data_IF_623058131368
#
_entry.id   IF_623058131368
#
_cell.length_a   1.000
_cell.length_b   1.000
_cell.length_c   1.000
_cell.angle_alpha   90.00
_cell.angle_beta   90.00
_cell.angle_gamma   90.00
#
_symmetry.space_group_name_H-M   'P 1'
#
loop_
_entity.id
_entity.type
_entity.pdbx_description
1 polymer ?
#
# COMPACT_ATOMS: atom_id res chain seq x y z
N UNK A 1 42.89 -55.17 -6.71
CA UNK A 1 43.03 -54.00 -6.95
C UNK A 1 42.38 -53.20 -7.04
N UNK A 2 41.49 -52.71 -6.49
CA UNK A 2 39.99 -51.65 -6.69
C UNK A 2 39.90 -50.99 -6.04
N UNK A 3 40.38 -49.79 -6.19
CA UNK A 3 39.66 -48.42 -4.89
C UNK A 3 40.48 -47.33 -5.49
N UNK A 4 39.71 -46.67 -6.25
CA UNK A 4 40.09 -45.23 -5.72
C UNK A 4 38.50 -44.33 -6.41
N UNK A 5 38.10 -44.79 -8.06
CA UNK A 5 36.83 -43.85 -8.49
C UNK A 5 35.41 -44.45 -8.24
N UNK A 6 35.04 -45.51 -6.95
CA UNK A 6 33.93 -45.75 -6.31
C UNK A 6 34.19 -45.31 -5.39
N UNK A 7 35.05 -44.94 -4.53
CA UNK A 7 34.97 -43.97 -3.37
C UNK A 7 34.45 -42.90 -2.84
N UNK A 8 35.08 -42.12 -4.54
CA UNK A 8 34.80 -40.34 -4.86
C UNK A 8 33.16 -40.77 -5.27
N UNK A 9 32.57 -41.28 -5.99
CA UNK A 9 31.40 -41.36 -6.63
C UNK A 9 30.36 -41.72 -5.39
N UNK A 10 30.81 -42.11 -4.35
CA UNK A 10 29.90 -42.46 -2.79
C UNK A 10 29.88 -41.30 -2.20
N UNK A 11 30.94 -40.57 -1.77
CA UNK A 11 31.16 -39.38 -1.51
C UNK A 11 30.26 -38.36 -1.83
N UNK A 12 30.45 -38.28 -3.29
CA UNK A 12 29.62 -37.34 -4.36
C UNK A 12 28.40 -37.77 -4.15
N UNK A 13 27.60 -38.85 -4.41
CA UNK A 13 25.87 -39.38 -4.27
C UNK A 13 25.79 -39.00 -2.66
N UNK A 14 26.57 -39.01 -1.61
CA UNK A 14 26.15 -38.89 -0.14
C UNK A 14 26.35 -37.38 -0.26
N UNK A 15 27.30 -36.26 -0.55
CA UNK A 15 27.11 -35.34 -0.31
C UNK A 15 25.83 -34.48 -1.33
N UNK A 16 25.54 -35.20 -2.03
CA UNK A 16 24.31 -34.41 -2.98
C UNK A 16 23.06 -35.12 -1.84
N UNK A 17 22.87 -36.21 -1.21
CA UNK A 17 22.20 -36.71 -0.77
C UNK A 17 22.04 -35.64 0.54
N UNK A 18 23.19 -35.78 0.76
CA UNK A 18 22.64 -34.86 2.29
C UNK A 18 22.91 -33.27 2.25
N UNK A 19 22.70 -32.32 0.65
CA UNK A 19 22.48 -31.15 0.26
C UNK A 19 20.96 -31.38 0.10
N UNK A 20 20.20 -32.32 -0.66
CA UNK A 20 18.77 -32.54 -0.73
C UNK A 20 18.10 -32.71 1.07
N UNK A 21 19.28 -33.28 1.64
CA UNK A 21 17.94 -33.78 3.41
C UNK A 21 18.20 -32.19 3.68
N UNK A 22 19.03 -31.71 3.82
CA UNK A 22 19.35 -30.23 4.46
C UNK A 22 18.07 -29.41 3.70
N UNK A 23 18.10 -29.24 2.48
CA UNK A 23 17.18 -28.03 1.37
C UNK A 23 15.82 -28.61 1.57
N UNK A 24 15.48 -29.96 1.89
CA UNK A 24 14.48 -30.36 2.22
C UNK A 24 14.07 -30.36 3.81
N UNK A 25 14.36 -30.49 5.27
CA UNK A 25 14.44 -30.01 6.09
C UNK A 25 14.48 -28.55 6.59
N UNK A 26 14.90 -27.55 5.67
CA UNK A 26 14.63 -26.36 5.31
C UNK A 26 13.35 -25.78 4.89
N UNK A 27 13.03 -26.32 4.00
CA UNK A 27 11.81 -26.60 3.41
C UNK A 27 10.33 -27.03 4.16
N UNK A 28 11.04 -27.93 5.23
CA UNK A 28 9.76 -28.53 6.32
C UNK A 28 9.74 -27.29 7.36
N UNK A 29 10.87 -27.10 7.71
CA UNK A 29 10.30 -25.79 8.63
C UNK A 29 10.13 -24.71 8.31
N UNK A 30 10.11 -24.68 7.17
CA UNK A 30 9.59 -23.01 6.68
C UNK A 30 8.31 -23.05 6.62
N UNK A 31 7.53 -24.40 6.03
CA UNK A 31 6.56 -24.63 5.88
C UNK A 31 5.58 -24.67 7.27
N UNK A 32 6.42 -25.38 8.22
CA UNK A 32 5.94 -25.05 9.46
C UNK A 32 5.43 -24.41 10.43
N UNK A 33 6.45 -22.80 9.86
CA UNK A 33 6.94 -21.89 10.70
C UNK A 33 5.50 -21.14 10.17
N UNK A 34 5.68 -21.15 8.54
CA UNK A 34 4.51 -20.60 8.22
C UNK A 34 3.20 -20.95 8.39
N UNK A 35 3.11 -22.36 8.07
CA UNK A 35 1.33 -22.78 8.58
C UNK A 35 1.09 -22.60 9.81
N UNK A 36 1.86 -22.13 10.67
CA UNK A 36 1.82 -21.97 12.25
C UNK A 36 1.55 -20.18 11.94
N UNK A 37 2.08 -19.48 11.35
CA UNK A 37 1.70 -18.15 10.92
C UNK A 37 0.80 -17.91 10.47
N UNK A 38 0.12 -18.63 9.58
CA UNK A 38 -1.52 -18.59 8.75
C UNK A 38 -2.28 -18.73 9.52
N UNK A 39 -2.24 -20.14 9.95
CA UNK A 39 -3.05 -20.63 11.15
C UNK A 39 -3.20 -20.12 12.74
N UNK A 40 -2.80 -18.75 12.84
CA UNK A 40 -2.76 -17.27 13.50
C UNK A 40 -3.38 -16.48 12.90
N UNK A 41 -3.09 -15.84 11.66
CA UNK A 41 -3.99 -15.01 11.20
C UNK A 41 -5.29 -15.51 11.10
N UNK A 42 -5.81 -17.11 10.24
CA UNK A 42 -6.64 -16.81 10.23
C UNK A 42 -7.73 -17.51 11.44
N UNK A 43 -7.16 -17.76 12.53
CA UNK A 43 -7.64 -17.64 14.10
C UNK A 43 -7.77 -16.81 14.30
N UNK A 44 -6.98 -15.55 14.41
CA UNK A 44 -7.44 -13.97 14.31
C UNK A 44 -8.69 -13.32 13.73
N UNK A 45 -8.77 -13.83 12.76
CA UNK A 45 -9.36 -13.33 11.48
C UNK A 45 -11.06 -13.76 12.49
N UNK A 46 -11.31 -15.35 12.17
CA UNK A 46 -12.40 -16.11 13.01
C UNK A 46 -12.58 -15.65 14.35
N UNK A 47 -11.86 -15.47 15.24
CA UNK A 47 -12.07 -15.06 16.37
C UNK A 47 -12.48 -13.84 16.68
N UNK A 48 -12.29 -12.38 15.83
CA UNK A 48 -12.31 -11.21 15.63
C UNK A 48 -14.19 -11.10 15.24
N UNK A 49 -13.94 -11.99 13.77
CA UNK A 49 -15.35 -12.31 13.45
C UNK A 49 -16.62 -12.84 13.83
N UNK A 50 -16.20 -13.59 15.06
CA UNK A 50 -17.01 -14.76 15.84
C UNK A 50 -17.85 -13.64 16.92
N UNK A 51 -16.73 -12.61 17.61
CA UNK A 51 -16.68 -11.55 18.55
C UNK A 51 -17.79 -10.87 18.39
N UNK A 52 -17.60 -10.11 16.46
CA UNK A 52 -18.59 -9.33 15.95
C UNK A 52 -19.96 -9.95 15.67
N UNK A 53 -19.89 -11.15 15.30
CA UNK A 53 -21.14 -11.95 15.39
C UNK A 53 -22.27 -12.27 17.00
N UNK A 54 -21.50 -12.47 17.83
CA UNK A 54 -22.00 -13.14 18.89
C UNK A 54 -22.49 -10.99 19.22
N UNK A 55 -22.00 -9.86 19.25
CA UNK A 55 -22.35 -8.90 19.77
C UNK A 55 -23.73 -8.84 18.83
N UNK A 56 -23.84 -9.09 17.64
CA UNK A 56 -25.06 -9.17 16.76
C UNK A 56 -26.13 -9.31 17.66
N UNK A 57 -26.00 -10.68 17.90
CA UNK A 57 -26.83 -12.03 18.44
C UNK A 57 -27.84 -11.30 19.61
N UNK A 58 -26.69 -10.49 20.39
CA UNK A 58 -27.73 -10.36 21.77
C UNK A 58 -28.08 -8.84 21.70
N UNK A 59 -28.84 -8.06 20.55
CA UNK A 59 -29.63 -7.06 20.15
C UNK A 59 -30.81 -7.55 20.04
N UNK A 60 -31.63 -6.50 21.28
CA UNK A 60 -33.38 -6.89 21.35
C UNK A 60 -33.85 -6.90 19.92
N UNK A 61 -35.07 -7.31 19.57
CA UNK A 61 -35.97 -7.19 18.26
C UNK A 61 -36.58 -5.65 18.74
N UNK A 62 -36.02 -4.81 18.52
CA UNK A 62 -36.85 -3.52 18.56
C UNK A 62 -36.02 -2.55 18.87
N UNK A 63 -34.46 -2.72 18.63
CA UNK A 63 -33.89 -1.49 19.30
C UNK A 63 -33.01 -1.27 17.71
N UNK A 64 -32.62 -0.29 17.75
CA UNK A 64 -31.62 0.25 15.98
C UNK A 64 -30.27 -1.11 16.14
N UNK A 65 -30.42 -1.69 14.84
CA UNK A 65 -29.44 -2.50 14.93
C UNK A 65 -28.09 -2.44 14.99
N UNK A 66 -27.62 -3.35 15.57
CA UNK A 66 -26.18 -3.34 16.18
C UNK A 66 -25.03 -2.11 15.61
N UNK A 67 -25.35 -1.50 16.74
CA UNK A 67 -24.85 0.11 16.35
C UNK A 67 -22.59 -0.45 16.42
N UNK A 68 -22.43 -0.74 15.80
CA UNK A 68 -21.10 -1.28 15.40
C UNK A 68 -20.33 0.23 16.46
N UNK A 69 -19.27 0.08 17.37
CA UNK A 69 -18.91 1.15 18.00
C UNK A 69 -17.66 1.66 16.80
N UNK A 70 -18.07 2.84 16.19
CA UNK A 70 -16.91 3.51 15.44
C UNK A 70 -16.15 4.14 16.94
N UNK A 71 -15.00 4.57 16.21
CA UNK A 71 -14.39 5.38 17.43
C UNK A 71 -15.22 6.23 18.20
N UNK A 72 -14.98 6.68 19.40
CA UNK A 72 -15.32 7.42 19.91
C UNK A 72 -15.06 9.07 19.25
N UNK A 73 -14.03 9.30 19.56
CA UNK A 73 -13.48 10.32 18.47
C UNK A 73 -13.82 10.45 17.72
N UNK A 74 -14.01 9.65 16.31
CA UNK A 74 -14.43 9.62 15.24
C UNK A 74 -15.55 10.20 14.79
N UNK A 75 -16.75 9.40 15.90
CA UNK A 75 -17.98 9.27 16.16
C UNK A 75 -18.39 10.67 16.70
N UNK A 76 -17.99 12.10 17.43
CA UNK A 76 -17.65 12.93 17.84
C UNK A 76 -17.37 14.08 16.81
N UNK A 77 -16.34 14.20 16.07
CA UNK A 77 -15.91 15.06 14.87
C UNK A 77 -17.02 15.03 13.85
N UNK A 78 -16.99 13.32 13.18
CA UNK A 78 -18.55 13.53 12.19
C UNK A 78 -19.94 14.03 12.69
N UNK A 79 -20.05 14.30 14.14
CA UNK A 79 -21.48 15.16 14.30
C UNK A 79 -20.84 16.72 14.61
N UNK A 80 -20.17 17.10 14.00
CA UNK A 80 -20.30 18.30 13.94
C UNK A 80 -19.29 19.05 12.94
N UNK A 81 -19.37 18.45 11.42
CA UNK A 81 -18.83 18.56 10.58
C UNK A 81 -18.73 20.08 10.08
N UNK A 82 -17.88 20.45 9.97
CA UNK A 82 -17.74 22.36 9.09
C UNK A 82 -16.97 22.33 7.62
N UNK A 83 -17.53 22.89 6.42
CA UNK A 83 -17.03 23.03 5.41
C UNK A 83 -15.94 23.95 4.89
N UNK A 84 -15.04 24.15 4.38
CA UNK A 84 -14.36 25.27 4.23
C UNK A 84 -14.57 24.95 2.57
N UNK A 85 -13.97 26.07 1.95
CA UNK A 85 -13.63 26.05 0.28
C UNK A 85 -12.84 27.14 0.07
N UNK A 86 -11.90 26.15 -1.12
CA UNK A 86 -10.90 26.35 -1.75
C UNK A 86 -11.27 26.96 -3.12
N UNK A 87 -11.06 27.92 -3.67
CA UNK A 87 -11.08 27.84 -5.69
C UNK A 87 -9.71 29.09 -5.65
N UNK A 88 -9.66 29.03 -6.52
CA UNK A 88 -8.34 29.76 -7.15
C UNK A 88 -8.58 31.03 -7.98
N UNK A 89 -9.86 31.20 -8.46
CA UNK A 89 -10.83 32.19 -8.80
C UNK A 89 -11.49 33.32 -7.59
N UNK A 90 -11.23 32.70 -6.52
CA UNK A 90 -11.66 34.33 -5.04
C UNK A 90 -12.65 33.76 -4.61
N UNK A 91 -13.76 32.91 -5.49
CA UNK A 91 -14.95 32.09 -5.17
C UNK A 91 -15.51 31.45 -4.17
N UNK A 92 -14.39 31.23 -3.53
CA UNK A 92 -14.22 30.21 -2.59
C UNK A 92 -13.87 31.18 -0.82
N UNK A 93 -13.45 30.33 0.41
CA UNK A 93 -13.25 30.93 1.22
C UNK A 93 -11.64 31.07 1.70
N UNK A 94 -11.00 30.20 0.77
CA UNK A 94 -9.54 30.62 0.37
C UNK A 94 -9.15 30.11 -0.58
N UNK A 95 -7.88 30.88 -1.37
CA UNK A 95 -7.15 30.90 -2.95
C UNK A 95 -6.81 29.29 -2.74
N UNK A 96 -5.93 29.05 -1.58
CA UNK A 96 -4.73 27.88 -1.47
C UNK A 96 -5.30 26.85 -0.53
N UNK A 97 -4.54 25.58 -0.82
CA UNK A 97 -5.24 24.77 -0.02
C UNK A 97 -4.45 24.75 1.24
N UNK A 98 -3.02 25.34 1.37
CA UNK A 98 -2.12 25.50 2.12
C UNK A 98 -2.46 26.92 3.52
N UNK A 99 -3.60 27.59 2.39
CA UNK A 99 -4.74 28.32 3.89
C UNK A 99 -5.58 28.45 4.44
N UNK A 100 -6.60 27.67 3.65
CA UNK A 100 -7.45 26.72 4.12
C UNK A 100 -6.86 25.50 5.40
N UNK A 101 -5.88 24.74 4.94
CA UNK A 101 -5.28 24.05 6.50
C UNK A 101 -5.19 25.06 7.65
N UNK A 102 -4.32 26.02 7.14
CA UNK A 102 -3.45 27.08 8.22
C UNK A 102 -5.36 27.70 8.97
N UNK A 103 -6.28 27.47 8.32
CA UNK A 103 -7.35 28.33 8.98
C UNK A 103 -7.63 27.35 10.07
N UNK A 104 -7.52 25.87 10.35
CA UNK A 104 -7.86 24.94 11.00
C UNK A 104 -7.31 24.94 12.48
N UNK A 105 -8.22 25.20 13.78
CA UNK A 105 -7.56 24.89 15.00
C UNK A 105 -6.46 23.91 15.20
N UNK A 106 -5.61 24.13 15.56
CA UNK A 106 -4.68 22.68 15.87
C UNK A 106 -5.67 21.97 17.28
N UNK A 107 -4.91 20.58 17.55
CA UNK A 107 -6.07 19.62 17.97
C UNK A 107 -7.52 19.70 17.48
N UNK A 108 -7.82 19.78 16.62
CA UNK A 108 -8.80 19.73 16.04
C UNK A 108 -9.41 18.70 16.19
N UNK A 109 -10.97 18.83 16.66
CA UNK A 109 -11.82 17.81 16.91
C UNK A 109 -12.69 17.22 16.72
N UNK A 110 -13.18 18.07 15.54
CA UNK A 110 -14.28 17.92 14.24
C UNK A 110 -13.82 17.55 12.68
N UNK A 111 -14.83 16.90 12.13
CA UNK A 111 -14.41 16.57 10.82
C UNK A 111 -14.91 17.79 10.10
N UNK A 112 -13.07 18.71 9.80
CA UNK A 112 -13.18 19.70 8.65
C UNK A 112 -12.99 19.02 7.44
N UNK A 113 -14.00 19.16 6.36
CA UNK A 113 -14.41 19.66 4.96
C UNK A 113 -13.74 20.34 4.26
N UNK A 114 -12.79 20.26 3.33
CA UNK A 114 -11.76 21.06 2.62
C UNK A 114 -12.47 20.71 1.43
N UNK A 115 -13.18 21.24 0.76
CA UNK A 115 -13.81 21.72 -0.79
C UNK A 115 -13.23 21.79 -1.75
N UNK A 116 -12.66 21.83 -2.66
CA UNK A 116 -11.54 22.16 -3.33
C UNK A 116 -12.13 22.40 -4.98
N UNK A 117 -12.23 23.37 -5.44
CA UNK A 117 -12.61 23.76 -6.99
C UNK A 117 -11.92 22.92 -7.37
N UNK A 118 -12.42 22.53 -9.36
CA UNK A 118 -10.84 22.43 -10.09
C UNK A 118 -9.65 23.23 -10.02
N UNK A 119 -8.90 22.87 -10.77
CA UNK A 119 -7.52 23.88 -10.74
C UNK A 119 -6.62 22.43 -10.43
N UNK A 120 -5.13 23.72 -10.27
CA UNK A 120 -3.80 23.07 -10.46
C UNK A 120 -3.19 23.83 -9.60
N UNK A 121 -3.12 23.37 -8.16
CA UNK A 121 -2.78 23.77 -7.22
C UNK A 121 -1.22 23.51 -6.33
N UNK A 122 0.07 24.46 -7.34
CA UNK A 122 1.41 24.23 -7.51
C UNK A 122 1.85 24.64 -5.88
N UNK A 123 1.42 23.10 -4.77
CA UNK A 123 1.65 23.77 -3.13
C UNK A 123 2.60 22.57 -2.66
N UNK A 124 3.35 22.60 -1.69
CA UNK A 124 3.75 21.57 -1.05
C UNK A 124 3.21 21.86 0.37
N UNK A 125 2.07 20.63 0.80
CA UNK A 125 0.77 20.35 1.40
C UNK A 125 1.61 19.43 2.57
N UNK A 126 1.30 20.06 3.89
CA UNK A 126 1.13 18.99 5.40
C UNK A 126 0.23 18.93 5.86
N UNK A 127 -0.39 18.21 5.89
CA UNK A 127 -1.47 17.91 7.05
C UNK A 127 -1.08 17.64 8.96
N UNK A 128 -0.82 17.95 9.66
CA UNK A 128 0.36 17.75 10.76
C UNK A 128 -0.81 17.30 11.45
N UNK A 129 0.13 16.20 12.25
CA UNK A 129 -0.88 15.12 13.37
C UNK A 129 -1.61 15.80 14.39
N UNK A 130 -1.37 17.27 14.11
CA UNK A 130 -2.12 18.27 15.17
C UNK A 130 -3.24 18.32 14.37
N UNK A 131 -3.68 17.94 13.43
CA UNK A 131 -5.36 18.35 12.46
C UNK A 131 -5.88 16.83 12.42
N UNK A 132 -6.23 16.43 13.09
CA UNK A 132 -6.54 14.83 12.79
C UNK A 132 -8.50 15.24 12.21
N UNK A 133 -8.67 14.42 11.27
CA UNK A 133 -10.28 14.70 11.31
C UNK A 133 -10.55 15.78 9.87
N UNK A 134 -9.30 15.63 9.23
CA UNK A 134 -9.25 16.66 8.09
C UNK A 134 -9.72 15.63 6.87
N UNK A 135 -10.83 16.47 5.75
CA UNK A 135 -10.86 15.53 4.75
C UNK A 135 -10.75 16.64 3.56
N UNK A 136 -10.22 16.37 2.01
CA UNK A 136 -10.25 16.66 1.53
C UNK A 136 -11.24 16.04 0.03
N UNK A 137 -12.01 16.91 -0.38
CA UNK A 137 -13.29 16.51 -1.54
C UNK A 137 -12.99 17.48 -2.43
N UNK A 138 -12.32 17.04 -3.69
CA UNK A 138 -12.39 17.44 -5.10
C UNK A 138 -13.78 18.01 -5.40
N UNK A 139 -14.31 19.26 -6.37
CA UNK A 139 -15.42 19.30 -7.19
C UNK A 139 -15.37 18.54 -8.39
N UNK A 140 -15.82 17.52 -8.57
CA UNK A 140 -15.33 16.25 -10.05
C UNK A 140 -17.13 16.57 -10.81
N UNK A 141 -16.68 17.63 -11.77
CA UNK A 141 -17.32 17.63 -13.05
C UNK A 141 -16.64 16.95 -14.29
N UNK A 142 -16.52 15.16 -14.28
CA UNK A 142 -15.63 14.24 -14.95
C UNK A 142 -13.85 14.50 -15.03
N UNK A 143 -13.31 14.34 -15.40
CA UNK A 143 -12.33 14.48 -15.25
C UNK A 143 -11.30 15.56 -14.94
N UNK A 144 -11.88 16.82 -14.94
CA UNK A 144 -11.37 18.28 -13.81
C UNK A 144 -10.93 17.79 -12.27
N UNK A 145 -10.40 16.56 -11.66
CA UNK A 145 -10.33 16.40 -10.46
C UNK A 145 -8.91 17.55 -10.00
N UNK A 146 -9.44 18.36 -8.73
CA UNK A 146 -8.44 19.39 -8.37
C UNK A 146 -7.10 18.96 -8.11
N UNK A 147 -5.81 19.26 -8.83
CA UNK A 147 -4.29 18.68 -8.94
C UNK A 147 -3.57 19.17 -7.50
N UNK A 148 -3.19 18.71 -6.66
CA UNK A 148 -2.20 19.61 -5.93
C UNK A 148 -0.96 18.41 -7.03
N UNK A 149 0.10 19.51 -7.16
CA UNK A 149 1.19 19.52 -7.71
C UNK A 149 2.80 19.39 -7.38
N UNK A 150 3.60 19.05 -7.28
CA UNK A 150 5.06 19.47 -6.89
C UNK A 150 6.29 18.68 -7.67
N UNK A 151 7.42 19.11 -7.38
CA UNK A 151 8.70 18.78 -8.14
C UNK A 151 9.73 18.02 -7.56
N UNK A 152 10.05 17.98 -6.44
CA UNK A 152 10.55 17.89 -5.25
C UNK A 152 11.75 16.34 -5.50
N UNK A 153 12.67 16.07 -5.59
CA UNK A 153 13.54 14.87 -5.43
C UNK A 153 13.88 14.71 -4.09
N UNK A 154 14.51 13.42 -3.65
CA UNK A 154 15.33 13.35 -2.57
C UNK A 154 16.59 13.76 -3.03
N UNK A 155 17.11 14.24 -3.79
CA UNK A 155 18.59 14.89 -4.12
C UNK A 155 18.16 16.49 -3.84
N UNK A 156 17.30 17.17 -3.86
CA UNK A 156 16.91 18.26 -3.97
C UNK A 156 17.55 18.81 -2.21
N UNK A 157 18.15 19.89 -2.44
CA UNK A 157 18.39 20.58 -1.00
C UNK A 157 17.78 21.42 -0.30
N UNK A 158 17.22 20.49 0.64
CA UNK A 158 15.79 21.98 1.77
C UNK A 158 16.97 22.93 2.14
N UNK A 159 16.18 23.75 3.32
CA UNK A 159 15.79 25.05 3.85
C UNK A 159 17.04 24.80 4.79
N UNK A 160 17.46 23.23 5.16
CA UNK A 160 18.30 23.34 6.13
C UNK A 160 20.16 23.03 6.18
N UNK A 161 20.04 23.14 4.15
CA UNK A 161 21.35 22.81 3.87
C UNK A 161 21.45 21.86 3.07
N UNK A 162 20.88 20.39 3.62
CA UNK A 162 20.79 18.77 3.58
C UNK A 162 19.57 18.35 2.27
N UNK A 163 20.04 17.44 1.70
CA UNK A 163 19.30 17.06 0.98
C UNK A 163 17.70 16.08 1.31
N UNK A 164 16.26 16.68 0.66
CA UNK A 164 15.21 16.37 1.34
C UNK A 164 14.95 14.68 1.72
N UNK A 165 16.08 14.01 1.30
CA UNK A 165 15.92 12.67 0.86
C UNK A 165 14.30 12.07 0.71
N UNK A 166 13.96 10.98 0.24
CA UNK A 166 13.10 10.19 0.12
C UNK A 166 11.59 10.94 1.32
N UNK A 167 11.43 11.20 2.49
CA UNK A 167 10.70 11.55 2.88
C UNK A 167 10.41 12.91 3.09
N UNK A 168 10.98 13.33 2.69
CA UNK A 168 11.04 15.33 2.54
C UNK A 168 10.38 15.78 1.49
N UNK A 169 10.40 14.55 0.13
CA UNK A 169 10.26 14.97 -1.43
C UNK A 169 8.57 15.11 -1.80
N UNK A 170 8.09 14.87 -0.63
CA UNK A 170 6.65 14.66 -0.50
C UNK A 170 6.22 15.64 -1.13
N UNK A 171 4.97 15.97 -2.27
CA UNK A 171 4.50 16.43 -2.95
C UNK A 171 3.27 17.31 -1.79
N UNK A 172 2.54 16.00 -0.98
CA UNK A 172 1.62 15.96 0.02
C UNK A 172 1.69 15.23 0.68
N UNK A 173 1.89 15.70 2.36
CA UNK A 173 2.37 14.78 3.76
C UNK A 173 1.27 14.81 4.54
N UNK A 174 0.97 13.76 4.35
CA UNK A 174 -0.10 13.50 5.49
C UNK A 174 -0.10 13.00 6.80
N UNK A 175 0.28 13.59 7.93
CA UNK A 175 0.79 12.45 9.05
C UNK A 175 -0.76 12.90 10.20
N UNK A 176 -1.43 14.01 9.75
CA UNK A 176 -2.79 13.86 10.66
C UNK A 176 -3.98 11.84 10.34
N UNK A 177 -4.21 11.80 11.48
CA UNK A 177 -5.36 10.23 11.81
C UNK A 177 -5.95 10.60 11.20
N UNK A 178 -7.18 9.62 10.41
CA UNK A 178 -8.53 9.98 10.02
C UNK A 178 -8.56 10.83 8.72
N UNK A 179 -7.50 11.25 8.24
CA UNK A 179 -7.69 11.91 6.96
C UNK A 179 -8.88 11.03 5.87
N UNK A 180 -9.44 11.71 5.07
CA UNK A 180 -9.84 11.41 3.95
C UNK A 180 -9.64 12.27 2.51
N UNK A 181 -9.33 11.60 1.28
CA UNK A 181 -9.23 12.59 0.37
C UNK A 181 -10.72 11.86 -0.61
N UNK A 182 -11.36 12.68 -1.82
CA UNK A 182 -12.46 12.34 -2.26
C UNK A 182 -12.19 12.91 -3.39
N UNK A 183 -11.89 11.88 -5.16
CA UNK A 183 -11.96 13.12 -6.58
C UNK A 183 -10.61 14.35 -5.94
N UNK A 184 -9.47 13.35 -5.80
CA UNK A 184 -8.67 14.36 -5.58
C UNK A 184 -7.37 14.10 -6.63
N UNK A 185 -6.90 14.36 -7.53
CA UNK A 185 -5.15 14.31 -8.01
C UNK A 185 -3.98 15.35 -6.82
N UNK A 186 -3.40 14.13 -7.11
CA UNK A 186 -1.80 13.97 -6.08
C UNK A 186 -0.89 13.54 -7.08
N UNK A 187 -0.10 14.77 -7.36
CA UNK A 187 1.70 14.83 -8.40
C UNK A 187 2.64 14.97 -8.11
N UNK A 188 4.26 14.53 -8.28
CA UNK A 188 5.12 14.92 -8.80
C UNK A 188 5.64 14.81 -9.46
N UNK A 189 6.12 15.70 -10.42
CA UNK A 189 6.35 15.81 -11.96
C UNK A 189 8.03 15.37 -11.99
N UNK A 190 8.93 15.72 -10.78
CA UNK A 190 10.42 15.70 -11.09
C UNK A 190 10.51 14.88 -11.99
N UNK A 191 11.66 14.91 -13.19
CA UNK A 191 11.98 14.61 -14.14
C UNK A 191 12.75 13.29 -13.88
N UNK A 192 12.97 11.97 -14.16
CA UNK A 192 12.99 10.53 -13.72
C UNK A 192 13.45 9.98 -15.00
N UNK A 193 14.93 9.36 -14.66
CA UNK A 193 15.48 8.41 -14.98
C UNK A 193 15.37 6.80 -14.10
N UNK A 194 15.24 5.59 -14.61
CA UNK A 194 14.14 4.68 -13.84
C UNK A 194 15.79 3.99 -12.84
N UNK A 195 15.75 3.88 -11.77
CA UNK A 195 16.90 3.37 -10.68
C UNK A 195 17.96 4.43 -10.38
N UNK A 196 17.15 5.83 -10.92
CA UNK A 196 19.02 6.93 -10.59
C UNK A 196 18.86 7.44 -8.77
N UNK A 197 19.97 6.96 -8.64
CA UNK A 197 20.25 7.56 -6.93
C UNK A 197 20.05 8.94 -6.69
N UNK A 198 19.03 9.74 -5.80
CA UNK A 198 18.44 10.78 -5.40
C UNK A 198 17.19 11.34 -6.51
N UNK A 199 16.94 10.04 -7.25
CA UNK A 199 15.34 10.59 -8.13
C UNK A 199 14.03 10.44 -7.70
N UNK A 200 14.10 9.63 -6.25
CA UNK A 200 12.94 9.59 -5.47
C UNK A 200 12.11 10.76 -5.74
N UNK A 201 11.07 10.48 -5.85
CA UNK A 201 9.95 11.67 -5.84
C UNK A 201 8.35 11.41 -5.44
N UNK A 202 8.20 11.77 -4.30
CA UNK A 202 6.79 11.29 -3.62
C UNK A 202 6.26 12.28 -4.04
N UNK A 203 4.87 11.77 -4.67
CA UNK A 203 3.45 12.52 -4.93
C UNK A 203 2.79 12.76 -3.66
N UNK A 204 2.66 11.66 -3.07
CA UNK A 204 1.29 11.69 -1.52
C UNK A 204 2.55 10.79 -0.38
N UNK A 205 2.70 10.90 0.97
CA UNK A 205 3.08 9.89 1.90
C UNK A 205 2.38 10.21 3.13
N UNK A 206 1.87 9.05 3.68
CA UNK A 206 1.02 8.83 4.36
C UNK A 206 1.64 8.34 5.76
N UNK A 207 1.60 9.04 6.96
CA UNK A 207 2.17 8.79 8.29
C UNK A 207 0.70 8.24 9.45
N UNK A 208 -0.16 9.20 8.86
CA UNK A 208 -1.56 9.19 9.88
C UNK A 208 -2.22 7.82 9.64
N UNK A 209 -2.39 7.41 10.82
CA UNK A 209 -3.31 5.80 10.77
C UNK A 209 -4.64 6.71 10.62
N UNK A 210 -5.44 5.45 10.09
CA UNK A 210 -6.94 5.63 9.63
C UNK A 210 -7.29 6.42 8.53
N UNK A 211 -6.29 6.18 7.26
CA UNK A 211 -6.70 7.26 6.40
C UNK A 211 -7.06 6.37 4.77
N UNK A 212 -8.43 7.41 4.24
CA UNK A 212 -8.94 6.82 3.04
C UNK A 212 -8.97 7.69 1.95
N UNK A 213 -8.92 7.15 1.03
CA UNK A 213 -8.85 8.04 -0.22
C UNK A 213 -9.40 7.03 -1.41
N UNK A 214 -11.02 7.88 -2.12
CA UNK A 214 -11.52 7.50 -2.60
C UNK A 214 -11.44 8.44 -4.25
N UNK A 215 -11.77 7.61 -5.29
CA UNK A 215 -11.59 8.08 -6.56
C UNK A 215 -10.51 8.96 -6.73
N UNK A 216 -9.12 8.94 -6.09
CA UNK A 216 -8.08 9.43 -5.75
C UNK A 216 -6.95 9.12 -7.06
N UNK A 217 -6.57 9.85 -7.52
CA UNK A 217 -5.38 9.68 -8.66
C UNK A 217 -4.01 9.86 -8.11
N UNK A 218 -2.57 9.11 -7.77
CA UNK A 218 -0.93 9.22 -8.00
C UNK A 218 -0.85 8.93 -9.19
N UNK A 219 -0.21 10.60 -9.20
CA UNK A 219 0.92 10.28 -10.15
C UNK A 219 2.31 10.94 -10.21
N UNK A 220 3.47 9.68 -10.14
CA UNK A 220 5.28 10.25 -10.12
C UNK A 220 5.77 9.25 -10.95
N UNK A 221 6.97 9.15 -10.59
CA UNK A 221 7.94 8.20 -11.08
C UNK A 221 8.17 6.95 -10.26
N UNK A 222 9.43 6.84 -9.94
CA UNK A 222 10.20 6.28 -8.65
C UNK A 222 9.43 7.01 -7.16
N UNK A 223 8.82 6.16 -6.24
CA UNK A 223 8.91 6.46 -4.90
C UNK A 223 7.26 7.27 -5.47
N UNK A 224 6.20 6.88 -6.04
CA UNK A 224 5.11 7.82 -6.42
C UNK A 224 4.14 7.72 -5.03
N UNK A 225 3.79 6.58 -3.80
CA UNK A 225 3.17 6.69 -3.15
C UNK A 225 3.77 6.28 -2.08
N UNK A 226 4.19 6.79 -0.82
CA UNK A 226 4.87 6.65 0.48
C UNK A 226 3.61 6.22 1.23
N UNK A 227 3.25 5.13 1.14
CA UNK A 227 2.93 4.65 2.37
C UNK A 227 3.32 4.29 3.14
N UNK A 228 3.83 5.24 4.24
CA UNK A 228 4.41 5.03 5.01
C UNK A 228 3.98 4.30 6.45
N UNK A 229 3.22 4.65 6.91
CA UNK A 229 2.60 3.67 8.05
C UNK A 229 1.09 4.07 8.76
N UNK A 230 0.47 2.94 9.15
CA UNK A 230 -0.74 2.90 9.41
C UNK A 230 -1.81 2.35 8.90
N UNK A 231 -3.22 2.51 9.10
CA UNK A 231 -4.18 1.57 8.56
C UNK A 231 -4.30 2.45 6.95
N UNK A 232 -4.58 2.25 6.67
CA UNK A 232 -4.58 2.77 5.08
C UNK A 232 -5.91 1.86 4.11
N UNK A 233 -6.94 2.67 3.14
CA UNK A 233 -7.89 2.23 2.31
C UNK A 233 -8.07 3.01 1.46
N UNK A 234 -7.62 2.52 0.64
CA UNK A 234 -7.96 2.66 -0.94
C UNK A 234 -8.64 2.45 -2.02
N UNK A 235 -10.03 3.29 -2.36
CA UNK A 235 -11.03 2.51 -3.14
C UNK A 235 -10.77 3.23 -4.47
N UNK A 236 -10.92 2.28 -5.51
CA UNK A 236 -10.98 3.02 -6.54
C UNK A 236 -10.14 3.97 -7.09
N UNK A 237 -9.41 3.96 -6.66
CA UNK A 237 -8.27 4.93 -6.98
C UNK A 237 -6.97 4.61 -8.50
N UNK A 238 -5.94 5.97 -8.88
CA UNK A 238 -5.47 5.15 -9.89
C UNK A 238 -3.69 5.47 -9.56
N UNK A 239 -2.95 5.01 -9.32
CA UNK A 239 -1.82 5.04 -9.24
C UNK A 239 -0.93 5.03 -10.02
N UNK A 240 -0.07 5.68 -10.54
CA UNK A 240 1.66 5.49 -11.29
C UNK A 240 2.50 5.60 -11.00
N UNK A 241 3.39 4.89 -11.63
CA UNK A 241 4.60 5.31 -11.42
C UNK A 241 5.67 4.26 -12.06
N UNK A 242 7.15 3.99 -11.68
CA UNK A 242 8.35 3.28 -12.05
C UNK A 242 9.17 2.47 -11.18
N UNK A 243 9.76 2.91 -10.42
CA UNK A 243 10.24 2.00 -9.44
C UNK A 243 10.08 2.42 -8.29
N UNK A 244 9.31 1.03 -7.23
CA UNK A 244 8.64 0.96 -6.04
C UNK A 244 7.63 2.31 -5.97
N UNK A 245 6.75 2.13 -7.04
CA UNK A 245 5.46 3.27 -6.83
C UNK A 245 4.60 3.16 -5.75
N UNK A 246 4.62 1.78 -5.37
CA UNK A 246 3.86 2.00 -3.56
C UNK A 246 4.63 1.35 -2.53
N UNK A 247 5.34 2.14 -1.95
CA UNK A 247 6.48 2.08 -1.18
C UNK A 247 6.31 2.55 0.73
N UNK A 248 6.81 1.92 1.40
CA UNK A 248 6.37 1.60 2.80
C UNK A 248 6.11 0.65 3.66
N UNK A 249 5.86 0.49 4.97
CA UNK A 249 5.02 -0.54 6.18
C UNK A 249 3.41 0.07 6.30
N UNK A 250 2.83 0.83 6.05
CA UNK A 250 1.29 0.47 6.00
C UNK A 250 0.49 -1.35 6.01
N UNK A 251 -0.08 -1.05 6.59
CA UNK A 251 -1.51 -2.07 7.03
C UNK A 251 -2.61 -1.41 5.80
N UNK A 252 -2.28 -1.65 4.98
CA UNK A 252 -3.51 -1.20 3.59
C UNK A 252 -4.15 -2.28 2.45
N UNK A 253 -5.69 -1.70 2.67
CA UNK A 253 -6.13 -2.29 1.52
C UNK A 253 -6.62 -1.48 0.20
N UNK A 254 -6.03 -1.78 -0.99
CA UNK A 254 -6.23 -1.26 -2.06
C UNK A 254 -7.52 -2.10 -2.87
N UNK A 255 -8.64 -1.44 -3.18
CA UNK A 255 -9.74 -2.22 -3.47
C UNK A 255 -10.09 -1.73 -4.86
N UNK A 256 -10.54 -2.28 -6.42
CA UNK A 256 -10.52 -1.83 -7.17
C UNK A 256 -9.23 -0.61 -7.85
N UNK A 257 -8.23 -0.82 -7.82
CA UNK A 257 -7.32 -0.06 -7.86
C UNK A 257 -6.64 0.00 -9.50
N UNK A 258 -6.09 0.89 -10.13
CA UNK A 258 -5.62 0.75 -11.20
C UNK A 258 -3.83 0.65 -11.39
N UNK A 259 -3.50 0.32 -11.22
CA UNK A 259 -1.76 0.36 -11.14
C UNK A 259 -1.31 -0.15 -12.07
N UNK A 260 -0.63 1.80 -12.59
CA UNK A 260 0.03 1.54 -13.98
C UNK A 260 1.11 1.66 -14.04
N UNK A 261 1.81 0.93 -14.38
CA UNK A 261 3.58 0.85 -14.42
C UNK A 261 4.03 1.74 -16.13
N UNK A 262 4.68 2.81 -16.00
CA UNK A 262 5.77 3.39 -16.93
C UNK A 262 7.02 3.54 -16.81
N UNK A 263 7.66 2.52 -16.35
CA UNK A 263 8.89 2.09 -16.13
C UNK A 263 9.59 1.76 -17.74
N UNK A 264 10.67 2.33 -18.15
CA UNK A 264 11.07 1.32 -19.24
C UNK A 264 12.27 0.70 -19.02
N UNK A 265 12.56 0.38 -17.81
CA UNK A 265 13.81 -0.69 -17.34
C UNK A 265 12.93 -1.55 -16.87
N UNK A 266 13.45 -2.91 -15.99
CA UNK A 266 13.24 -3.87 -14.79
C UNK A 266 12.38 -2.88 -13.84
N UNK A 267 11.10 -2.89 -13.01
CA UNK A 267 10.68 -2.29 -12.04
C UNK A 267 10.17 -2.87 -11.01
N UNK A 268 9.45 -2.17 -10.28
CA UNK A 268 8.78 -3.18 -9.09
C UNK A 268 7.46 -2.39 -8.87
N UNK A 269 6.22 -2.89 -8.87
CA UNK A 269 4.69 -1.64 -8.65
C UNK A 269 5.10 -1.67 -7.31
N UNK A 270 5.92 -2.90 -6.05
CA UNK A 270 5.44 -2.61 -4.64
C UNK A 270 7.27 -2.93 -4.33
N UNK A 271 7.33 -2.14 -3.18
CA UNK A 271 8.06 -2.32 -2.38
C UNK A 271 7.63 -2.24 -0.63
N UNK A 272 7.18 -3.13 -0.08
CA UNK A 272 6.97 -3.58 1.37
C UNK A 272 7.66 -3.54 2.31
N UNK A 273 8.25 -2.77 3.72
CA UNK A 273 9.11 -2.88 4.26
C UNK A 273 9.02 -3.16 5.42
N UNK A 274 8.01 -4.42 6.00
CA UNK A 274 7.97 -5.10 7.03
C UNK A 274 8.99 -5.71 7.63
N UNK A 275 9.39 -5.53 8.69
CA UNK A 275 10.82 -5.38 8.87
C UNK A 275 11.08 -7.33 10.37
N UNK A 276 9.92 -7.31 10.98
CA UNK A 276 9.73 -8.93 12.16
C UNK A 276 8.23 -9.43 11.52
N UNK A 277 8.03 -10.46 12.07
CA UNK A 277 6.97 -11.13 12.23
C UNK A 277 5.55 -10.75 12.44
N UNK A 278 5.70 -9.45 13.78
CA UNK A 278 4.81 -9.32 14.94
C UNK A 278 4.09 -8.36 14.27
N UNK A 279 4.77 -7.43 13.53
CA UNK A 279 4.10 -6.42 12.57
C UNK A 279 3.20 -6.95 12.00
N UNK A 280 1.80 -6.29 11.87
CA UNK A 280 0.12 -6.48 11.21
C UNK A 280 0.63 -6.00 9.53
N UNK A 281 1.53 -5.13 9.23
CA UNK A 281 1.42 -4.48 8.56
C UNK A 281 1.56 -5.41 7.09
N UNK A 282 1.27 -4.48 5.59
CA UNK A 282 1.50 -5.28 4.69
C UNK A 282 0.64 -5.04 3.40
N UNK A 283 0.92 -4.51 2.66
CA UNK A 283 -0.37 -4.35 1.17
C UNK A 283 -1.25 -5.39 0.80
N UNK A 284 -2.20 -5.54 0.95
CA UNK A 284 -3.32 -6.19 -0.11
C UNK A 284 -4.35 -5.40 -0.93
N UNK A 285 -4.13 -6.26 -2.21
CA UNK A 285 -4.61 -5.65 -3.35
C UNK A 285 -5.77 -6.48 -3.93
N UNK A 286 -7.11 -6.17 -3.76
CA UNK A 286 -8.35 -6.70 -4.12
C UNK A 286 -8.94 -6.19 -5.40
N UNK A 287 -9.66 -7.28 -6.27
CA UNK A 287 -10.11 -6.39 -7.64
C UNK A 287 -9.55 -5.04 -8.80
N UNK A 288 -8.17 -5.30 -8.49
CA UNK A 288 -7.16 -4.56 -8.71
C UNK A 288 -6.67 -4.93 -9.89
N UNK A 289 -5.81 -3.65 -11.10
CA UNK A 289 -5.82 -4.15 -12.10
C UNK A 289 -3.93 -3.31 -12.30
N UNK A 290 -2.98 -4.88 -12.49
CA UNK A 290 -1.67 -4.02 -13.03
C UNK A 290 -1.10 -4.24 -14.36
N UNK A 291 -1.45 -2.66 -15.19
CA UNK A 291 -1.02 -2.42 -16.35
C UNK A 291 0.22 -1.52 -16.36
N UNK A 292 0.19 -1.09 -17.87
CA UNK A 292 1.48 -0.16 -18.34
C UNK A 292 1.43 -0.60 -19.47
N UNK A 293 2.82 0.09 -19.92
CA UNK A 293 3.60 -0.03 -21.37
C UNK A 293 4.60 -0.45 -21.28
N UNK A 294 4.73 -2.04 -22.17
CA UNK A 294 6.18 -2.71 -22.40
C UNK A 294 7.08 -1.50 -23.45
N UNK A 295 7.65 -0.76 -22.58
CA UNK A 295 8.57 0.51 -23.57
C UNK A 295 9.93 -0.05 -22.91
N UNK A 296 10.54 -0.63 -23.93
CA UNK A 296 12.28 -0.66 -23.68
C UNK A 296 12.36 -1.69 -23.25
N UNK A 297 11.76 -2.76 -23.64
CA UNK A 297 12.08 -4.35 -23.10
C UNK A 297 11.62 -4.78 -21.28
N UNK A 298 11.30 -3.06 -20.75
CA UNK A 298 10.65 -3.34 -19.95
C UNK A 298 9.50 -3.79 -18.85
N UNK A 299 9.40 -3.90 -17.55
CA UNK A 299 8.60 -5.39 -17.09
C UNK A 299 8.55 -4.81 -15.94
N UNK A 300 7.67 -5.57 -15.17
CA UNK A 300 7.01 -5.13 -13.56
C UNK A 300 8.02 -6.87 -12.91
N UNK A 301 8.11 -5.82 -11.81
CA UNK A 301 7.56 -7.37 -10.39
C UNK A 301 6.70 -6.83 -9.27
N UNK A 302 5.58 -7.99 -9.32
CA UNK A 302 4.63 -6.91 -8.19
C UNK A 302 5.12 -6.61 -6.67
N UNK A 303 6.39 -7.18 -6.43
CA UNK A 303 6.90 -6.67 -5.43
C UNK A 303 8.52 -7.28 -5.09
N UNK A 304 9.04 -6.14 -4.62
CA UNK A 304 10.26 -6.34 -3.98
C UNK A 304 10.52 -6.36 -2.65
N UNK A 305 11.16 -7.61 -1.70
CA UNK A 305 11.40 -6.72 -0.85
C UNK A 305 12.14 -6.10 0.03
N UNK A 306 11.89 -4.78 0.09
CA UNK A 306 12.42 -4.00 0.84
C UNK A 306 12.81 -4.40 2.51
N UNK A 307 11.60 -4.93 3.37
CA UNK A 307 11.88 -5.54 4.93
C UNK A 307 11.33 -6.95 4.42
N UNK A 308 12.90 -7.46 5.36
CA UNK A 308 12.81 -8.56 5.68
C UNK A 308 11.75 -9.41 5.66
N UNK A 309 10.84 -9.39 6.49
CA UNK A 309 9.40 -9.37 6.26
C UNK A 309 8.36 -9.14 5.37
N UNK A 310 8.62 -8.40 4.10
CA UNK A 310 7.70 -7.98 3.47
C UNK A 310 6.77 -9.09 3.28
N UNK A 311 5.65 -8.23 3.01
CA UNK A 311 4.20 -8.62 2.84
C UNK A 311 3.10 -7.78 1.89
N UNK A 312 3.05 -9.01 1.13
CA UNK A 312 2.02 -8.32 -0.30
C UNK A 312 1.21 -9.57 -0.77
N UNK A 313 -0.12 -8.64 -1.30
CA UNK A 313 -1.15 -10.09 -1.35
C UNK A 313 -1.99 -9.46 -2.55
N UNK A 314 -1.86 -10.14 -3.92
CA UNK A 314 -3.07 -9.82 -4.77
C UNK A 314 -3.95 -10.66 -4.78
N UNK A 315 -5.34 -10.09 -4.64
CA UNK A 315 -6.38 -11.14 -4.86
C UNK A 315 -7.58 -10.53 -5.95
N UNK A 316 -7.75 -11.47 -6.68
CA UNK A 316 -9.18 -11.50 -7.85
C UNK A 316 -8.91 -10.33 -8.70
N UNK A 317 -7.21 -9.96 -8.68
CA UNK A 317 -6.72 -8.95 -9.70
C UNK A 317 -6.26 -8.93 -11.28
N UNK A 318 -5.95 -8.36 -12.05
CA UNK A 318 -6.01 -8.63 -13.31
C UNK A 318 -4.13 -8.03 -13.73
N UNK A 319 -3.84 -9.06 -13.94
CA UNK A 319 -2.00 -8.94 -14.70
C UNK A 319 -2.11 -9.17 -15.76
N UNK A 320 -1.55 -7.81 -16.21
CA UNK A 320 -1.30 -7.79 -17.53
C UNK A 320 -0.06 -8.28 -17.72
N UNK A 321 0.30 -8.33 -19.53
CA UNK A 321 1.88 -8.72 -20.08
C UNK A 321 2.92 -8.06 -19.18
N UNK A 322 2.80 -7.38 -18.38
CA UNK A 322 3.84 -6.54 -18.03
C UNK A 322 4.66 -6.82 -17.33
N UNK A 323 3.85 -8.11 -16.30
CA UNK A 323 4.33 -8.71 -15.08
C UNK A 323 4.84 -9.75 -15.14
N UNK A 324 6.19 -9.88 -15.14
CA UNK A 324 7.47 -11.08 -14.99
C UNK A 324 7.11 -12.16 -14.81
N UNK A 325 7.95 -13.45 -15.59
CA UNK A 325 7.08 -14.45 -15.58
C UNK A 325 7.55 -14.85 -13.31
N UNK A 326 8.88 -14.23 -13.37
CA UNK A 326 9.31 -14.22 -11.81
C UNK A 326 7.80 -13.88 -11.02
N UNK A 327 7.10 -13.01 -11.27
CA UNK A 327 6.49 -11.81 -10.98
C UNK A 327 6.55 -11.08 -9.17
N UNK A 328 7.98 -11.83 -8.38
CA UNK A 328 8.59 -11.00 -7.42
C UNK A 328 10.30 -10.87 -7.20
N UNK A 329 10.37 -9.88 -6.25
CA UNK A 329 12.02 -10.10 -6.22
C UNK A 329 12.36 -10.31 -4.33
N UNK A 330 13.61 -11.01 -4.20
CA UNK A 330 13.98 -10.96 -3.30
C UNK A 330 14.83 -9.38 -2.94
N UNK A 331 14.83 -8.88 -3.60
CA UNK A 331 16.16 -7.68 -3.20
C UNK A 331 17.35 -8.16 -3.09
N UNK A 332 17.68 -9.19 -3.81
CA UNK A 332 19.03 -9.61 -4.00
C UNK A 332 19.48 -9.96 -2.54
N UNK A 333 18.45 -10.83 -1.78
CA UNK A 333 18.62 -11.28 -0.34
C UNK A 333 18.08 -12.04 -0.36
N UNK A 334 18.32 -13.75 -0.66
CA UNK A 334 17.63 -15.08 -0.37
C UNK A 334 17.61 -15.53 0.74
N UNK A 335 18.08 -14.95 1.98
CA UNK A 335 17.62 -15.46 3.53
C UNK A 335 16.36 -14.87 4.12
N UNK A 336 15.45 -13.94 2.93
CA UNK A 336 14.37 -13.41 2.80
C UNK A 336 13.12 -14.18 2.29
N UNK A 337 13.58 -15.42 1.39
CA UNK A 337 12.84 -16.40 0.96
C UNK A 337 11.91 -17.28 1.85
N UNK A 338 12.39 -17.00 3.72
CA UNK A 338 11.56 -17.72 4.42
C UNK A 338 10.91 -16.93 4.77
N UNK A 339 10.72 -15.62 4.75
CA UNK A 339 9.96 -14.51 6.00
C UNK A 339 9.38 -13.70 5.15
N UNK A 340 8.98 -13.12 3.79
CA UNK A 340 8.39 -12.67 2.87
C UNK A 340 7.21 -13.71 2.75
N UNK A 341 5.94 -12.83 2.48
CA UNK A 341 5.02 -13.06 2.22
C UNK A 341 3.97 -12.56 1.32
N UNK A 342 4.29 -13.25 -0.08
CA UNK A 342 4.41 -12.87 -1.28
C UNK A 342 2.99 -13.70 -2.03
N UNK A 343 1.71 -13.41 -1.73
CA UNK A 343 0.92 -14.51 -2.08
C UNK A 343 0.27 -13.71 -3.25
N UNK A 344 -0.43 -14.77 -4.23
CA UNK A 344 -1.35 -14.20 -5.77
C UNK A 344 -2.99 -15.12 -4.88
N UNK A 345 -3.88 -14.72 -5.13
CA UNK A 345 -5.34 -15.62 -5.06
C UNK A 345 -6.09 -15.31 -6.19
N UNK A 346 -6.45 -16.20 -7.06
CA UNK A 346 -7.88 -15.95 -8.24
C UNK A 346 -7.39 -14.93 -9.17
N UNK A 347 -6.07 -14.68 -9.27
CA UNK A 347 -5.65 -13.52 -10.03
C UNK A 347 -5.60 -14.23 -11.57
N UNK A 348 -6.15 -12.93 -12.52
CA UNK A 348 -6.18 -13.49 -13.74
C UNK A 348 -5.55 -12.32 -14.78
N UNK A 349 -5.64 -12.53 -16.20
CA UNK A 349 -4.83 -12.22 -16.88
C UNK A 349 -3.36 -12.39 -17.74
N UNK A 350 -2.77 -12.29 -18.57
CA UNK A 350 -1.80 -12.71 -19.40
C UNK A 350 -0.58 -13.00 -18.32
N UNK A 351 -0.42 -11.86 -17.68
CA UNK A 351 0.80 -11.91 -16.53
C UNK A 351 0.33 -12.53 -15.36
N UNK A 352 -0.78 -12.92 -15.07
CA UNK A 352 -1.21 -14.25 -13.94
C UNK A 352 -0.50 -15.58 -14.33
N UNK A 353 -0.31 -15.97 -15.64
CA UNK A 353 0.80 -17.14 -15.39
C UNK A 353 1.39 -17.79 -14.29
N UNK A 354 1.32 -18.42 -13.26
CA UNK A 354 1.94 -18.77 -11.83
C UNK A 354 3.55 -19.44 -11.88
N UNK A 355 3.44 -20.79 -13.70
CA UNK A 355 4.27 -21.58 -13.79
C UNK A 355 5.69 -20.87 -13.59
N UNK A 356 6.11 -19.35 -13.84
CA UNK A 356 7.28 -19.02 -14.08
C UNK A 356 7.40 -18.64 -12.93
N UNK A 357 6.96 -18.66 -11.84
CA UNK A 357 7.40 -17.56 -10.77
C UNK A 357 7.97 -17.93 -9.92
N UNK A 358 9.02 -16.92 -8.89
CA UNK A 358 9.87 -17.67 -7.39
C UNK A 358 9.50 -18.96 -6.68
N UNK A 359 9.82 -19.71 -6.58
CA UNK A 359 9.34 -20.77 -5.69
C UNK A 359 9.04 -20.76 -4.45
N UNK A 360 9.44 -18.98 -3.81
CA UNK A 360 8.68 -18.79 -2.58
C UNK A 360 7.73 -18.02 -2.67
N UNK A 361 7.11 -17.58 -3.85
CA UNK A 361 5.76 -16.86 -4.20
C UNK A 361 4.50 -17.99 -4.06
N UNK A 362 3.70 -17.38 -3.10
CA UNK A 362 2.33 -18.89 -2.84
C UNK A 362 1.35 -18.49 -3.91
N UNK A 363 0.25 -19.90 -4.41
CA UNK A 363 -0.63 -19.41 -4.66
C UNK A 363 -1.57 -19.70 -3.31
N UNK A 364 -2.54 -18.81 -3.09
CA UNK A 364 -2.99 -19.09 -1.96
C UNK A 364 -4.31 -20.11 -2.10
N UNK A 365 -4.85 -20.75 -1.05
CA UNK A 365 -6.02 -21.37 -1.27
C UNK A 365 -7.19 -20.28 -0.55
N UNK A 366 -8.80 -20.67 -0.23
CA UNK A 366 -9.66 -19.66 -0.21
C UNK A 366 -9.51 -18.95 1.47
N UNK A 367 -8.98 -19.98 2.39
CA UNK A 367 -8.45 -19.86 4.38
C UNK A 367 -7.45 -19.04 4.02
N UNK A 368 -6.84 -19.01 3.20
CA UNK A 368 -5.36 -18.05 3.32
C UNK A 368 -5.63 -16.60 2.99
N UNK A 369 -6.51 -16.83 1.87
CA UNK A 369 -6.52 -15.25 1.28
C UNK A 369 -7.48 -14.36 2.26
N UNK A 370 -8.72 -15.06 2.76
CA UNK A 370 -10.04 -14.58 3.67
C UNK A 370 -9.49 -13.36 4.40
N UNK A 371 -8.31 -13.45 5.38
CA UNK A 371 -7.79 -12.27 6.18
C UNK A 371 -7.65 -11.01 5.39
N UNK A 372 -7.17 -11.30 3.92
CA UNK A 372 -6.84 -9.79 3.27
C UNK A 372 -8.00 -9.45 2.33
N UNK A 373 -8.85 -9.92 2.05
CA UNK A 373 -10.03 -9.90 1.06
C UNK A 373 -10.90 -8.79 1.76
N UNK A 374 -11.13 -8.17 2.37
CA UNK A 374 -11.74 -6.86 3.16
C UNK A 374 -11.60 -6.01 3.91
N UNK A 375 -12.36 -5.12 4.18
CA UNK A 375 -11.87 -3.68 5.19
C UNK A 375 -11.75 -4.54 6.80
N UNK A 376 -12.11 -5.74 7.11
CA UNK A 376 -11.71 -6.45 8.49
C UNK A 376 -10.13 -6.68 8.37
N UNK A 377 -9.25 -6.59 7.42
CA UNK A 377 -7.90 -6.42 7.36
C UNK A 377 -7.46 -5.10 7.93
N UNK A 378 -7.82 -4.20 7.54
CA UNK A 378 -7.64 -2.93 8.10
C UNK A 378 -8.68 -1.83 9.56
N UNK A 379 -9.10 -3.13 9.93
CA UNK A 379 -10.10 -3.11 11.12
C UNK A 379 -11.19 -1.66 10.64
N UNK A 380 -11.06 -1.46 9.45
CA UNK A 380 -12.48 -0.77 8.73
C UNK A 380 -13.90 -0.44 9.67
N UNK A 381 -14.20 -1.83 9.97
CA UNK A 381 -15.32 -1.32 10.90
C UNK A 381 -15.07 -0.02 11.79
N UNK A 382 -14.26 -0.30 12.53
CA UNK A 382 -13.96 0.66 13.66
C UNK A 382 -13.74 2.29 12.88
N UNK A 383 -13.25 2.50 12.32
CA UNK A 383 -12.93 4.01 11.30
C UNK A 383 -12.85 4.23 9.86
N UNK A 384 -13.52 3.28 9.25
CA UNK A 384 -13.91 4.05 7.61
C UNK A 384 -15.37 4.46 7.36
N UNK A 385 -15.25 5.40 7.03
CA UNK A 385 -16.72 6.22 6.57
C UNK A 385 -16.73 6.13 5.32
N UNK A 386 -17.95 5.80 4.41
CA UNK A 386 -17.88 6.07 3.36
C UNK A 386 -18.79 7.51 2.74
N UNK A 387 -17.61 7.92 2.02
CA UNK A 387 -17.82 9.82 2.08
C UNK A 387 -19.24 9.74 1.41
#
# INVERSE_FOLDING_TARGET
>A
MASKPHFQAILFLLSLSCLSLESYSLNLEREADYHKWISWHVNNFRKKTSLEAESTTRAPPGGIGSKLVLDTKLRNAEMNKVTINVSQDGAGNFKTIREAIGSIPLHNTRRVIVFIKPGVYREKIAVPRTLPFVTFIGESSGSDQPTITGNDTASVTGIDGRPLKTFQSATVAIDANYFVAVNMKFENTAAHEDGFVGGQAVALRISGTKAAFYNCSFYGAQDTLYDHKGLHYFNNCFIQGSVDFIFGYGQSLYENCNLNSIGKKVTSVTAQKRTNATLESGFSFKDSKVTGTRSGGGGVYLGRAWGDYSRVVFSYSYLDTIVLPQGWSDWGDPTRHSRVYYGEYKCSGPGANFTGRVPWARVLTDEEAQPFLGTYYISGDAWLIRP
#
